data_IF_031575157795
#
_entry.id   IF_031575157795
#
_cell.length_a   1.000
_cell.length_b   1.000
_cell.length_c   1.000
_cell.angle_alpha   90.00
_cell.angle_beta   90.00
_cell.angle_gamma   90.00
#
_symmetry.space_group_name_H-M   'P 1'
#
loop_
_entity.id
_entity.type
_entity.pdbx_description
1 polymer ?
#
# COMPACT_ATOMS: atom_id res chain seq x y z
N UNK A 1 18.39 20.22 -10.09
CA UNK A 1 17.08 20.19 -9.74
C UNK A 1 16.15 18.54 -9.37
N UNK A 2 15.84 18.32 -8.45
CA UNK A 2 14.88 17.00 -8.52
C UNK A 2 13.87 16.83 -9.28
N UNK A 3 14.09 15.91 -10.16
CA UNK A 3 13.07 15.51 -11.21
C UNK A 3 12.27 14.56 -10.72
N UNK A 4 10.87 15.00 -10.55
CA UNK A 4 10.07 13.88 -10.18
C UNK A 4 8.75 13.56 -10.91
N UNK A 5 8.77 12.34 -10.28
CA UNK A 5 7.44 11.59 -11.57
C UNK A 5 6.47 10.86 -10.43
N UNK A 6 5.03 11.44 -10.91
CA UNK A 6 3.78 11.03 -9.94
C UNK A 6 3.63 9.58 -10.86
N UNK A 7 2.86 8.64 -10.57
CA UNK A 7 1.87 7.32 -11.45
C UNK A 7 0.68 7.64 -10.49
N UNK A 8 -0.36 7.15 -11.03
CA UNK A 8 -2.00 7.17 -10.81
C UNK A 8 -2.11 6.12 -10.92
N UNK A 9 -2.82 4.81 -10.13
CA UNK A 9 -3.41 3.26 -10.18
C UNK A 9 -4.27 3.38 -9.29
N UNK A 10 -5.12 2.01 -9.63
CA UNK A 10 -6.00 1.47 -8.89
C UNK A 10 -5.52 0.59 -8.38
N UNK A 11 -5.62 0.31 -7.04
CA UNK A 11 -4.39 -0.23 -5.80
C UNK A 11 -6.05 -1.86 -4.85
N UNK A 12 -5.62 -2.79 -4.94
CA UNK A 12 -6.71 -2.84 -3.61
C UNK A 12 -5.86 -2.85 -2.18
N UNK A 13 -6.72 -2.56 -1.42
CA UNK A 13 -5.97 -2.93 -0.19
C UNK A 13 -6.07 -4.28 0.47
N UNK A 14 -5.10 -4.89 0.82
CA UNK A 14 -5.21 -6.63 1.16
C UNK A 14 -4.73 -6.44 2.82
N UNK A 15 -5.45 -7.12 3.26
CA UNK A 15 -4.73 -7.81 4.82
C UNK A 15 -3.87 -8.89 4.62
N UNK A 16 -2.56 -8.82 5.40
CA UNK A 16 -2.04 -9.69 5.25
C UNK A 16 -1.07 -9.94 6.91
N UNK A 17 -0.33 -10.99 7.28
CA UNK A 17 0.14 -10.89 8.43
C UNK A 17 1.49 -11.23 8.80
N UNK A 18 2.34 -10.38 9.50
CA UNK A 18 4.13 -11.07 9.65
C UNK A 18 4.19 -12.16 10.14
N UNK A 19 5.02 -12.74 10.33
CA UNK A 19 5.44 -14.04 10.98
C UNK A 19 4.89 -14.56 12.34
N UNK A 20 4.78 -12.98 13.33
CA UNK A 20 4.07 -13.25 14.41
C UNK A 20 2.42 -13.44 14.74
N UNK A 21 1.72 -13.08 14.05
CA UNK A 21 0.48 -13.06 13.44
C UNK A 21 0.05 -11.70 13.44
N UNK A 22 0.84 -10.74 13.74
CA UNK A 22 -0.08 -9.18 13.75
C UNK A 22 -0.05 -8.81 12.34
N UNK A 23 -1.33 -8.31 12.10
CA UNK A 23 -1.70 -7.64 10.84
C UNK A 23 -1.15 -6.53 10.25
N UNK A 24 -1.00 -6.64 9.01
CA UNK A 24 -0.74 -5.15 8.25
C UNK A 24 -1.59 -5.10 7.16
N UNK A 25 -1.67 -3.70 6.84
CA UNK A 25 -2.25 -3.49 5.09
C UNK A 25 -1.30 -3.49 3.98
N UNK A 26 -1.77 -4.36 2.54
CA UNK A 26 -0.49 -4.08 1.50
C UNK A 26 -1.41 -3.40 0.39
N UNK A 27 -0.46 -2.59 -0.26
CA UNK A 27 -1.42 -2.01 -1.35
C UNK A 27 -0.70 -3.35 -2.92
N UNK A 28 -1.91 -4.32 -3.63
CA UNK A 28 -1.96 -4.63 -4.79
C UNK A 28 -2.28 -3.99 -5.84
N UNK A 29 -1.40 -3.77 -6.93
CA UNK A 29 -2.30 -3.08 -7.87
C UNK A 29 -2.88 -3.92 -8.70
N UNK A 30 -4.49 -3.73 -9.43
CA UNK A 30 -5.44 -4.26 -9.57
C UNK A 30 -5.40 -4.45 -11.25
N UNK A 31 -4.12 -4.08 -11.64
CA UNK A 31 -3.54 -4.27 -13.37
C UNK A 31 -2.00 -4.09 -12.85
N UNK A 32 -2.08 -5.35 -14.08
CA UNK A 32 -0.38 -5.37 -14.15
C UNK A 32 0.70 -3.86 -14.52
N UNK A 33 1.48 -2.63 -13.65
CA UNK A 33 1.97 -2.45 -14.08
C UNK A 33 3.45 -2.12 -13.45
N UNK A 34 4.08 -2.85 -14.78
CA UNK A 34 5.58 -3.30 -14.17
C UNK A 34 6.50 -1.98 -13.77
N UNK A 35 6.38 -0.87 -13.31
CA UNK A 35 6.73 0.20 -12.84
C UNK A 35 6.48 0.00 -10.81
N UNK A 36 5.31 -1.01 -10.57
CA UNK A 36 5.11 -1.37 -9.54
C UNK A 36 4.70 -2.90 -8.87
N UNK A 37 5.61 -3.34 -9.84
CA UNK A 37 5.64 -5.21 -9.55
C UNK A 37 6.71 -5.38 -8.80
N UNK A 38 7.55 -4.33 -8.65
CA UNK A 38 8.78 -4.13 -7.67
C UNK A 38 8.75 -3.33 -6.58
N UNK A 39 7.45 -3.06 -5.61
CA UNK A 39 7.65 -1.93 -4.76
C UNK A 39 6.22 -2.76 -4.02
N UNK A 40 6.57 -2.98 -2.94
CA UNK A 40 5.84 -3.47 -1.97
C UNK A 40 5.50 -2.33 -1.13
N UNK A 41 4.17 -1.56 -1.37
CA UNK A 41 3.85 -0.48 0.14
C UNK A 41 2.83 -1.03 1.26
N UNK A 42 3.49 -1.01 2.32
CA UNK A 42 2.49 -1.68 3.24
C UNK A 42 2.32 -0.79 4.29
N UNK A 43 1.11 -0.78 4.96
CA UNK A 43 0.85 -0.15 6.57
C UNK A 43 0.65 -1.17 7.63
N UNK A 44 1.76 -0.47 8.19
CA UNK A 44 1.91 -1.06 9.94
C UNK A 44 0.19 -0.40 10.76
N UNK A 45 -0.64 -1.10 11.04
CA UNK A 45 -1.88 -1.25 12.25
C UNK A 45 -1.30 -0.96 13.16
N UNK A 46 -2.08 -0.40 14.42
CA UNK A 46 -1.75 -0.45 15.67
C UNK A 46 -1.80 -1.98 16.33
N UNK A 47 -0.65 -2.26 17.28
CA UNK A 47 -0.39 -3.64 17.42
C UNK A 47 -1.19 -4.26 18.55
N UNK A 48 -2.74 -3.47 19.09
CA UNK A 48 -4.03 -3.92 19.52
C UNK A 48 -4.67 -4.29 18.37
N UNK A 49 -4.92 -4.17 16.90
CA UNK A 49 -5.76 -4.39 15.87
C UNK A 49 -5.77 -5.84 15.49
N UNK A 50 -6.88 -6.51 15.93
CA UNK A 50 -7.30 -7.98 15.47
C UNK A 50 -7.34 -7.90 14.15
N UNK A 51 -6.88 -9.33 13.53
CA UNK A 51 -7.26 -9.33 12.17
C UNK A 51 -8.66 -8.89 11.27
N UNK A 52 -10.18 -9.15 12.25
CA UNK A 52 -10.95 -8.59 11.84
C UNK A 52 -11.29 -7.76 11.84
N UNK A 53 -10.54 -6.61 12.64
CA UNK A 53 -10.42 -5.05 12.63
C UNK A 53 -9.56 -4.50 11.28
N UNK A 54 -8.83 -5.32 11.11
CA UNK A 54 -7.84 -4.93 9.71
C UNK A 54 -8.40 -5.44 8.37
N UNK A 55 -9.69 -6.16 8.74
CA UNK A 55 -10.57 -6.73 7.45
C UNK A 55 -11.48 -5.77 6.83
N UNK A 56 -11.75 -5.16 8.18
CA UNK A 56 -12.80 -4.48 8.13
C UNK A 56 -12.15 -2.23 7.41
N UNK A 57 -11.36 -2.48 8.21
CA UNK A 57 -10.03 -1.42 7.12
C UNK A 57 -10.37 -1.32 5.82
N UNK A 58 -9.38 -2.50 5.68
CA UNK A 58 -9.16 -2.98 4.02
C UNK A 58 -10.43 -2.72 3.41
N UNK A 59 -11.09 -3.04 3.70
CA UNK A 59 -12.94 -3.34 3.40
C UNK A 59 -13.10 -1.76 2.84
N UNK A 60 -13.20 -1.19 3.96
CA UNK A 60 -13.79 0.48 3.98
C UNK A 60 -12.81 1.12 3.03
N UNK A 61 -11.55 0.98 2.76
CA UNK A 61 -10.24 1.81 1.74
C UNK A 61 -10.82 1.62 0.71
N UNK A 62 -10.95 -0.13 0.14
CA UNK A 62 -11.42 -0.12 -1.13
C UNK A 62 -12.79 0.00 -1.04
N UNK A 63 -13.32 0.46 -0.59
CA UNK A 63 -15.17 1.04 -0.57
C UNK A 63 -15.17 2.22 -1.51
N UNK A 64 -14.33 3.03 -0.33
CA UNK A 64 -14.17 4.87 -0.46
C UNK A 64 -12.93 5.24 -1.42
N UNK A 65 -12.17 4.72 -1.97
CA UNK A 65 -11.04 5.13 -2.49
C UNK A 65 -10.67 4.10 -3.89
N UNK A 66 -10.80 5.70 -4.52
CA UNK A 66 -11.02 4.96 -6.33
C UNK A 66 -9.02 5.10 -6.61
N UNK A 67 -8.66 5.79 -6.89
CA UNK A 67 -6.84 6.04 -7.42
C UNK A 67 -6.08 6.56 -6.27
N UNK A 68 -5.11 5.60 -5.93
CA UNK A 68 -3.65 6.13 -5.52
C UNK A 68 -2.54 7.03 -6.44
N UNK A 69 -2.00 7.76 -5.69
CA UNK A 69 -0.83 8.65 -6.56
C UNK A 69 0.39 8.52 -5.80
N UNK A 70 1.22 7.92 -6.27
CA UNK A 70 2.98 7.90 -5.93
C UNK A 70 3.59 8.79 -6.69
N UNK A 71 4.18 9.54 -5.85
CA UNK A 71 5.56 10.34 -6.35
C UNK A 71 7.13 10.05 -5.78
N UNK A 72 7.42 9.92 -7.14
CA UNK A 72 9.27 9.56 -6.88
C UNK A 72 9.83 10.50 -7.56
N UNK A 73 11.18 11.10 -6.24
CA UNK A 73 11.57 12.12 -6.27
C UNK A 73 12.92 11.32 -6.66
N UNK A 74 13.78 11.48 -8.08
CA UNK A 74 14.89 11.39 -8.40
C UNK A 74 16.09 11.72 -7.38
N UNK A 75 17.21 10.92 -6.87
CA UNK A 75 18.17 11.34 -5.62
C UNK A 75 17.40 11.42 -4.41
N UNK A 76 16.47 10.75 -3.95
CA UNK A 76 16.22 10.51 -2.37
C UNK A 76 17.23 9.36 -2.41
N UNK A 77 18.30 9.02 -1.76
CA UNK A 77 18.64 7.84 -1.03
C UNK A 77 17.91 7.71 0.25
N UNK A 78 16.80 6.57 -0.07
CA UNK A 78 16.24 5.71 0.75
C UNK A 78 17.43 4.90 1.47
N UNK A 79 17.71 5.65 3.05
CA UNK A 79 18.30 5.01 3.74
C UNK A 79 18.02 4.25 4.35
#
# INVERSE_FOLDING_TARGET
>A
MTTSRTIRGNFLFKVSEYGDGTPFIVLESRQSQKELEKILVGFDLPNDTSLDRAKEIAHYLNQNLGDLQMTFFDGAAIH
#
